data_IF_639767784655
#
_entry.id   IF_639767784655
#
_cell.length_a   1.000
_cell.length_b   1.000
_cell.length_c   1.000
_cell.angle_alpha   90.00
_cell.angle_beta   90.00
_cell.angle_gamma   90.00
#
_symmetry.space_group_name_H-M   'P 1'
#
loop_
_entity.id
_entity.type
_entity.pdbx_description
1 polymer ?
#
# COMPACT_ATOMS: atom_id res chain seq x y z
N UNK A 1 1.80 1.35 17.38
CA UNK A 1 1.25 2.38 16.46
C UNK A 1 -0.14 1.97 15.96
N UNK A 2 -0.21 1.09 15.00
CA UNK A 2 -1.53 0.65 14.49
C UNK A 2 -1.69 -0.87 14.66
N UNK A 3 -2.58 -1.47 13.93
CA UNK A 3 -2.79 -2.95 14.05
C UNK A 3 -2.46 -3.64 12.73
N UNK A 4 -1.35 -3.29 12.12
CA UNK A 4 -0.99 -3.91 10.83
C UNK A 4 0.53 -4.16 10.75
N UNK A 5 1.03 -4.47 9.58
CA UNK A 5 2.49 -4.74 9.41
C UNK A 5 2.76 -5.23 7.99
N UNK A 6 4.01 -5.37 7.63
CA UNK A 6 4.35 -5.85 6.25
C UNK A 6 3.98 -7.33 6.09
N UNK A 7 3.67 -7.99 7.17
CA UNK A 7 3.28 -9.44 7.08
C UNK A 7 1.79 -9.58 7.41
N UNK A 8 1.13 -8.49 7.71
CA UNK A 8 -0.32 -8.54 8.03
C UNK A 8 -1.06 -7.43 7.28
N UNK A 9 -0.51 -6.95 6.19
CA UNK A 9 -1.17 -5.85 5.43
C UNK A 9 -2.11 -6.41 4.35
N UNK A 10 -2.24 -7.71 4.29
CA UNK A 10 -3.16 -8.30 3.26
C UNK A 10 -4.56 -8.43 3.85
N UNK A 11 -4.82 -7.76 4.95
CA UNK A 11 -6.16 -7.84 5.58
C UNK A 11 -7.05 -6.68 5.13
N UNK A 12 -6.53 -5.47 5.11
CA UNK A 12 -7.37 -4.33 4.69
C UNK A 12 -7.14 -3.97 3.22
N UNK A 13 -8.20 -3.62 2.54
CA UNK A 13 -8.09 -3.26 1.11
C UNK A 13 -7.63 -1.81 0.93
N UNK A 14 -6.42 -1.50 1.33
CA UNK A 14 -5.90 -0.10 1.19
C UNK A 14 -6.98 0.95 1.50
N UNK A 15 -7.53 0.95 2.69
CA UNK A 15 -8.56 1.98 3.02
C UNK A 15 -8.91 1.93 4.51
N UNK A 16 -8.94 0.77 5.08
CA UNK A 16 -9.28 0.66 6.54
C UNK A 16 -8.22 1.32 7.41
N UNK A 17 -7.09 1.69 6.84
CA UNK A 17 -6.01 2.31 7.67
C UNK A 17 -5.12 3.25 6.85
N UNK A 18 -5.48 3.57 5.64
CA UNK A 18 -4.60 4.47 4.80
C UNK A 18 -4.83 5.94 5.16
N UNK A 19 -4.09 6.83 4.56
CA UNK A 19 -4.22 8.29 4.88
C UNK A 19 -2.85 8.83 5.28
N UNK A 20 -2.60 8.93 6.56
CA UNK A 20 -1.28 9.44 7.04
C UNK A 20 -0.32 8.27 7.25
N UNK A 21 -0.71 7.30 8.03
CA UNK A 21 0.16 6.10 8.22
C UNK A 21 0.55 5.56 6.83
N UNK A 22 -0.21 5.94 5.84
CA UNK A 22 0.06 5.50 4.45
C UNK A 22 1.45 5.96 4.00
N UNK A 23 1.71 7.23 4.06
CA UNK A 23 3.06 7.72 3.62
C UNK A 23 4.14 6.70 4.00
N UNK A 24 4.08 6.15 5.19
CA UNK A 24 5.09 5.13 5.61
C UNK A 24 4.63 3.72 5.24
N UNK A 25 3.40 3.57 4.87
CA UNK A 25 2.85 2.24 4.48
C UNK A 25 2.93 2.13 2.95
N UNK A 26 2.44 3.13 2.25
CA UNK A 26 2.49 3.12 0.76
C UNK A 26 3.93 3.27 0.29
N UNK A 27 4.66 4.22 0.83
CA UNK A 27 6.08 4.37 0.41
C UNK A 27 6.84 3.11 0.84
N UNK A 28 6.27 2.39 1.78
CA UNK A 28 6.89 1.15 2.26
C UNK A 28 6.41 -0.02 1.38
N UNK A 29 5.11 -0.17 1.19
CA UNK A 29 4.61 -1.27 0.29
C UNK A 29 5.35 -1.19 -1.03
N UNK A 30 5.59 0.00 -1.46
CA UNK A 30 6.32 0.19 -2.74
C UNK A 30 7.81 -0.15 -2.54
N UNK A 31 8.28 -0.02 -1.32
CA UNK A 31 9.72 -0.35 -1.04
C UNK A 31 9.84 -1.85 -0.80
N UNK A 32 8.85 -2.44 -0.19
CA UNK A 32 8.87 -3.91 0.08
C UNK A 32 8.25 -4.62 -1.11
N UNK A 33 7.06 -4.23 -1.48
CA UNK A 33 6.40 -4.86 -2.66
C UNK A 33 6.68 -4.03 -3.93
N UNK A 34 7.61 -4.47 -4.72
CA UNK A 34 7.96 -3.73 -5.97
C UNK A 34 6.85 -3.90 -7.00
N UNK A 35 6.84 -3.05 -8.01
CA UNK A 35 5.79 -3.13 -9.05
C UNK A 35 4.40 -3.07 -8.42
N UNK A 36 3.76 -1.93 -8.50
CA UNK A 36 2.39 -1.79 -7.89
C UNK A 36 1.54 -3.03 -8.19
N UNK A 37 1.73 -3.63 -9.33
CA UNK A 37 0.94 -4.85 -9.68
C UNK A 37 1.20 -5.94 -8.63
N UNK A 38 2.44 -6.31 -8.42
CA UNK A 38 2.75 -7.36 -7.40
C UNK A 38 2.55 -6.78 -6.00
N UNK A 39 2.64 -5.47 -5.88
CA UNK A 39 2.44 -4.83 -4.54
C UNK A 39 0.97 -4.95 -4.15
N UNK A 40 0.10 -4.73 -5.09
CA UNK A 40 -1.36 -4.83 -4.81
C UNK A 40 -1.74 -6.28 -4.51
N UNK A 41 -0.91 -7.22 -4.90
CA UNK A 41 -1.23 -8.66 -4.64
C UNK A 41 -1.17 -8.95 -3.14
N UNK A 42 -0.28 -8.31 -2.43
CA UNK A 42 -0.17 -8.55 -0.97
C UNK A 42 -1.13 -7.63 -0.21
N UNK A 43 -1.34 -6.44 -0.70
CA UNK A 43 -2.26 -5.49 -0.03
C UNK A 43 -3.71 -5.76 -0.45
N UNK A 44 -3.95 -6.83 -1.19
CA UNK A 44 -5.34 -7.15 -1.62
C UNK A 44 -6.00 -5.91 -2.23
N UNK A 45 -5.70 -5.62 -3.48
CA UNK A 45 -6.30 -4.42 -4.12
C UNK A 45 -6.32 -4.56 -5.64
N UNK A 46 -6.91 -3.62 -6.32
CA UNK A 46 -6.95 -3.68 -7.81
C UNK A 46 -5.73 -3.00 -8.40
N UNK A 47 -4.58 -3.18 -7.79
CA UNK A 47 -3.32 -2.55 -8.28
C UNK A 47 -3.52 -1.08 -8.66
N UNK A 48 -3.93 -0.81 -9.88
CA UNK A 48 -4.11 0.61 -10.32
C UNK A 48 -4.70 1.43 -9.18
N UNK A 49 -5.67 0.87 -8.51
CA UNK A 49 -6.28 1.60 -7.36
C UNK A 49 -5.21 1.86 -6.31
N UNK A 50 -4.47 0.84 -5.94
CA UNK A 50 -3.38 1.02 -4.93
C UNK A 50 -2.41 2.11 -5.40
N UNK A 51 -1.99 2.03 -6.64
CA UNK A 51 -1.05 3.05 -7.18
C UNK A 51 -1.65 4.44 -7.12
N UNK A 52 -2.75 4.66 -7.79
CA UNK A 52 -3.40 6.02 -7.77
C UNK A 52 -3.43 6.57 -6.34
N UNK A 53 -3.83 5.76 -5.38
CA UNK A 53 -3.88 6.25 -3.98
C UNK A 53 -2.54 6.86 -3.61
N UNK A 54 -1.49 6.09 -3.61
CA UNK A 54 -0.16 6.67 -3.22
C UNK A 54 0.52 7.31 -4.42
N UNK A 55 -0.09 7.26 -5.57
CA UNK A 55 0.52 7.92 -6.75
C UNK A 55 0.55 9.41 -6.47
N UNK A 56 -0.53 9.92 -5.93
CA UNK A 56 -0.57 11.38 -5.59
C UNK A 56 0.23 11.65 -4.30
N UNK A 57 0.59 10.63 -3.57
CA UNK A 57 1.38 10.85 -2.31
C UNK A 57 2.83 11.18 -2.67
N UNK A 58 3.23 10.89 -3.87
CA UNK A 58 4.64 11.17 -4.29
C UNK A 58 5.37 9.85 -4.52
N UNK A 59 4.64 8.79 -4.76
CA UNK A 59 5.28 7.46 -4.99
C UNK A 59 4.82 6.88 -6.33
N UNK A 60 4.58 5.59 -6.38
CA UNK A 60 4.12 4.97 -7.64
C UNK A 60 5.22 5.11 -8.71
N UNK A 61 5.29 6.24 -9.34
CA UNK A 61 6.33 6.45 -10.40
C UNK A 61 7.29 7.58 -9.98
#
# INVERSE_FOLDING_TARGET
SAVISLDEFENKTLDEIIGFYEAQVLKLFYAEYPSTRKLAQRLGVSHTAIANKLKQYGIGK
#
